data_IF_794874350950
#
_entry.id   IF_794874350950
#
_cell.length_a   1.000
_cell.length_b   1.000
_cell.length_c   1.000
_cell.angle_alpha   90.00
_cell.angle_beta   90.00
_cell.angle_gamma   90.00
#
_symmetry.space_group_name_H-M   'P 1'
#
loop_
_entity.id
_entity.type
_entity.pdbx_description
1 polymer ?
#
# COMPACT_ATOMS: atom_id res chain seq x y z
N UNK A 1 -20.51 34.54 7.50
CA UNK A 1 -20.26 33.12 6.84
C UNK A 1 -18.69 34.37 6.86
N UNK A 2 -17.40 32.95 7.64
CA UNK A 2 -16.02 33.74 7.19
C UNK A 2 -15.68 33.59 5.67
N UNK A 3 -14.91 34.37 5.02
CA UNK A 3 -15.06 34.57 3.86
C UNK A 3 -13.26 35.05 3.38
N UNK A 4 -12.51 33.89 2.81
CA UNK A 4 -11.18 34.33 2.49
C UNK A 4 -10.81 36.25 1.83
N UNK A 5 -10.01 36.94 2.39
CA UNK A 5 -9.79 38.16 2.48
C UNK A 5 -8.85 38.53 1.05
N UNK A 6 -8.17 37.55 0.58
CA UNK A 6 -7.81 37.51 -0.27
C UNK A 6 -7.21 35.86 -1.16
N UNK A 7 -6.93 36.36 -2.60
CA UNK A 7 -6.47 34.78 -3.28
C UNK A 7 -5.55 33.83 -2.80
N UNK A 8 -5.28 33.16 -2.85
CA UNK A 8 -4.49 32.14 -2.06
C UNK A 8 -3.38 32.10 -3.04
N UNK A 9 -1.99 32.32 -2.87
CA UNK A 9 -1.12 32.17 -4.05
C UNK A 9 -0.53 30.89 -4.42
N UNK A 10 -0.57 30.62 -5.73
CA UNK A 10 -0.25 29.24 -6.19
C UNK A 10 0.93 28.75 -4.98
N UNK A 11 1.77 29.26 -5.14
CA UNK A 11 3.11 28.62 -4.13
C UNK A 11 2.49 28.32 -2.63
N UNK A 12 1.93 29.74 -1.91
CA UNK A 12 1.44 28.89 -0.94
C UNK A 12 0.18 28.00 -0.46
N UNK A 13 -0.62 27.26 -2.06
CA UNK A 13 -0.90 26.34 -2.14
C UNK A 13 -0.36 25.03 -2.49
N UNK A 14 0.92 25.15 -3.24
CA UNK A 14 1.79 24.41 -3.69
C UNK A 14 2.48 23.41 -2.46
N UNK A 15 3.20 24.55 -1.72
CA UNK A 15 3.15 23.87 0.08
C UNK A 15 2.91 23.41 0.84
N UNK A 16 1.51 23.83 1.16
CA UNK A 16 0.16 23.45 1.65
C UNK A 16 -0.02 21.86 1.13
N UNK A 17 -0.02 21.77 -0.41
CA UNK A 17 0.07 20.30 -0.79
C UNK A 17 1.04 19.01 -0.65
N UNK A 18 2.02 19.81 -0.72
CA UNK A 18 3.33 19.04 -0.82
C UNK A 18 3.24 17.38 0.36
N UNK A 19 2.59 17.89 1.38
CA UNK A 19 2.36 16.49 2.09
C UNK A 19 1.15 15.51 2.08
N UNK A 20 0.63 15.97 0.50
CA UNK A 20 -0.52 15.04 0.79
C UNK A 20 -0.30 14.27 -0.70
N UNK A 21 1.16 13.51 -0.77
CA UNK A 21 1.23 12.51 -1.51
C UNK A 21 1.43 10.83 -0.71
N UNK A 22 0.84 10.48 -1.17
CA UNK A 22 0.59 9.05 -1.06
C UNK A 22 1.60 8.23 -1.16
N UNK A 23 1.98 7.68 0.30
CA UNK A 23 3.04 6.39 0.15
C UNK A 23 2.66 4.83 -0.75
N UNK A 24 3.48 4.62 -1.33
CA UNK A 24 3.52 3.15 -1.90
C UNK A 24 3.35 2.05 -0.63
N UNK A 25 2.83 0.78 -0.46
CA UNK A 25 3.12 0.02 -0.13
C UNK A 25 4.53 -0.57 0.27
N UNK A 26 5.21 -1.07 0.74
CA UNK A 26 6.06 -2.28 1.10
C UNK A 26 5.76 -3.48 0.50
N UNK A 27 6.68 -4.31 0.00
CA UNK A 27 6.41 -5.57 -0.97
C UNK A 27 8.23 -6.39 -0.12
N UNK A 28 7.81 -7.51 -0.50
CA UNK A 28 8.99 -7.92 0.35
C UNK A 28 8.79 -9.72 -0.39
N UNK A 29 9.86 -10.14 -1.33
CA UNK A 29 10.33 -10.78 -1.90
C UNK A 29 9.89 -12.40 -0.96
N UNK A 30 8.90 -12.91 -1.04
CA UNK A 30 8.75 -14.35 -0.73
C UNK A 30 9.39 -15.44 -0.77
N UNK A 31 9.91 -16.40 0.06
CA UNK A 31 11.66 -17.48 -0.40
C UNK A 31 11.00 -18.72 -0.85
N UNK A 32 10.05 -18.90 -0.91
CA UNK A 32 9.79 -20.12 -1.08
C UNK A 32 8.53 -20.34 -2.82
N UNK A 33 8.29 -18.92 -2.91
CA UNK A 33 7.42 -18.35 -4.40
C UNK A 33 8.15 -17.81 -4.99
N UNK A 34 9.24 -16.79 -4.58
CA UNK A 34 9.77 -15.98 -4.95
C UNK A 34 8.59 -14.96 -5.31
N UNK A 35 7.40 -14.39 -5.13
CA UNK A 35 6.11 -14.04 -5.67
C UNK A 35 6.68 -12.61 -4.27
N UNK A 36 6.34 -11.64 -4.74
CA UNK A 36 6.03 -10.44 -3.91
C UNK A 36 5.09 -10.19 -3.08
N UNK A 37 5.02 -10.43 -1.74
CA UNK A 37 3.99 -10.50 -0.92
C UNK A 37 4.17 -8.71 -0.11
N UNK A 38 2.84 -8.50 0.78
CA UNK A 38 3.54 -7.53 1.64
C UNK A 38 3.75 -7.93 3.17
N UNK A 39 4.31 -7.21 3.49
CA UNK A 39 5.23 -7.52 4.78
C UNK A 39 4.18 -8.50 5.66
N UNK A 40 4.49 -9.06 6.44
CA UNK A 40 3.53 -10.08 7.68
C UNK A 40 2.81 -10.05 7.03
N UNK A 41 2.14 -10.31 5.55
CA UNK A 41 0.56 -11.06 5.20
C UNK A 41 0.86 -12.33 4.85
N UNK A 42 0.33 -13.36 4.33
CA UNK A 42 -0.02 -14.39 3.59
C UNK A 42 -0.01 -14.61 2.46
N UNK A 43 1.11 -14.98 1.93
CA UNK A 43 0.80 -15.13 0.23
C UNK A 43 -0.38 -15.63 -0.29
N UNK A 44 -1.11 -14.87 -0.72
CA UNK A 44 -2.46 -15.50 -1.56
C UNK A 44 -2.39 -16.55 -2.28
N UNK A 45 -1.26 -16.40 -3.20
CA UNK A 45 -1.17 -17.74 -4.59
C UNK A 45 -1.01 -19.30 -3.43
N UNK A 46 -0.04 -19.10 -2.71
CA UNK A 46 0.52 -20.11 -2.55
C UNK A 46 -0.34 -20.26 -1.10
N UNK A 47 -0.97 -19.68 -0.43
CA UNK A 47 -1.42 -19.71 1.16
C UNK A 47 -0.33 -19.73 1.90
N UNK A 48 0.69 -19.87 1.83
CA UNK A 48 1.88 -19.80 2.55
C UNK A 48 2.22 -18.75 3.60
N UNK A 49 2.37 -18.71 4.78
CA UNK A 49 3.60 -17.89 5.93
C UNK A 49 4.15 -18.23 6.69
N UNK A 50 5.67 -17.75 6.57
CA UNK A 50 6.66 -18.36 7.49
C UNK A 50 6.99 -20.11 7.21
N UNK A 51 6.64 -20.88 5.91
CA UNK A 51 6.79 -22.04 5.67
C UNK A 51 5.49 -23.21 6.33
N UNK A 52 4.34 -22.43 6.36
CA UNK A 52 3.37 -22.96 6.98
C UNK A 52 2.21 -22.80 5.94
N UNK A 53 1.40 -23.91 5.69
CA UNK A 53 0.29 -23.94 4.82
C UNK A 53 -0.94 -23.21 6.19
N UNK A 54 -1.09 -21.72 5.77
CA UNK A 54 -2.51 -20.94 6.23
C UNK A 54 -3.56 -20.91 5.50
N UNK A 55 -3.50 -20.95 4.16
CA UNK A 55 -4.92 -21.07 3.53
C UNK A 55 -4.82 -22.35 2.69
N UNK A 56 -6.09 -23.02 2.49
CA UNK A 56 -6.07 -24.08 2.09
C UNK A 56 -6.07 -23.06 0.51
N UNK A 57 -5.64 -23.53 -0.54
CA UNK A 57 -6.12 -22.85 -2.09
C UNK A 57 -6.81 -23.66 -2.31
N UNK A 58 -7.96 -23.34 -2.86
CA UNK A 58 -9.28 -23.94 -3.06
C UNK A 58 -8.86 -23.91 -4.95
N UNK A 59 -8.54 -25.05 -5.16
CA UNK A 59 -8.24 -25.00 -7.02
C UNK A 59 -9.65 -24.47 -7.23
N UNK A 60 -10.23 -23.39 -7.90
CA UNK A 60 -11.27 -23.21 -8.59
C UNK A 60 -11.23 -24.31 -9.83
N UNK A 61 -12.56 -24.84 -9.62
CA UNK A 61 -12.80 -25.92 -11.01
C UNK A 61 -13.52 -25.13 -11.96
#
# INVERSE_FOLDING_TARGET
>A
MAVPKRKTSPSKRGMRRSADALKAPTYVEDKDSGELRRPHHVDLKTGMYRGRQILEVKSEG
#
